data_IF_024145889126
#
_entry.id   IF_024145889126
#
_cell.length_a   1.000
_cell.length_b   1.000
_cell.length_c   1.000
_cell.angle_alpha   90.00
_cell.angle_beta   90.00
_cell.angle_gamma   90.00
#
_symmetry.space_group_name_H-M   'P 1'
#
loop_
_entity.id
_entity.type
_entity.pdbx_description
1 polymer ?
#
# COMPACT_ATOMS: atom_id res chain seq x y z
N UNK A 1 -20.44 5.09 5.82
CA UNK A 1 -20.08 4.78 5.82
C UNK A 1 -18.94 5.29 5.59
N UNK A 2 -18.30 5.55 5.42
CA UNK A 2 -17.74 5.61 5.12
C UNK A 2 -16.72 5.77 4.97
N UNK A 3 -16.23 5.79 4.90
CA UNK A 3 -15.50 5.17 4.13
C UNK A 3 -14.79 5.50 4.01
N UNK A 4 -14.22 5.41 3.98
CA UNK A 4 -13.70 5.33 3.41
C UNK A 4 -12.63 6.03 2.87
N UNK A 5 -12.74 6.00 3.09
CA UNK A 5 -11.22 6.38 2.56
C UNK A 5 -11.05 6.92 1.55
N UNK A 6 -10.09 7.74 2.09
CA UNK A 6 -9.31 8.76 0.92
C UNK A 6 -8.12 8.16 0.73
N UNK A 7 -8.09 6.82 -0.11
CA UNK A 7 -6.88 6.82 -0.70
C UNK A 7 -6.54 7.46 -1.65
N UNK A 8 -4.83 7.21 -1.53
CA UNK A 8 -4.42 8.70 -2.34
C UNK A 8 -2.78 7.94 -3.53
N UNK A 9 -2.95 8.58 -4.51
CA UNK A 9 -2.13 8.05 -5.44
C UNK A 9 -1.22 9.28 -5.82
N UNK A 10 -0.16 8.12 -5.59
CA UNK A 10 0.59 9.35 -6.93
C UNK A 10 0.70 9.97 -8.39
N UNK A 11 -0.04 10.01 -8.73
CA UNK A 11 -0.40 9.66 -10.03
C UNK A 11 0.33 10.85 -10.87
N UNK A 12 0.36 10.94 -11.96
CA UNK A 12 0.74 11.29 -13.22
C UNK A 12 -0.58 12.62 -12.99
N UNK A 13 0.12 13.89 -13.89
CA UNK A 13 -1.22 14.29 -14.95
C UNK A 13 -1.68 13.57 -15.75
N UNK A 14 -1.17 12.59 -16.39
CA UNK A 14 -1.58 11.88 -17.52
C UNK A 14 -2.56 10.64 -16.97
N UNK A 15 -1.89 9.89 -15.77
CA UNK A 15 -3.09 9.32 -15.63
C UNK A 15 -4.13 9.52 -14.55
N UNK A 16 -4.19 10.86 -14.07
CA UNK A 16 -5.51 11.01 -13.48
C UNK A 16 -6.08 11.31 -14.62
N UNK A 17 -5.78 12.36 -15.39
CA UNK A 17 -6.40 12.67 -17.14
C UNK A 17 -7.05 11.32 -17.70
N UNK A 18 -6.64 10.46 -17.60
CA UNK A 18 -7.25 8.83 -18.03
C UNK A 18 -7.98 8.34 -17.38
N UNK A 19 -8.03 8.26 -15.81
CA UNK A 19 -9.16 7.87 -14.93
C UNK A 19 -10.31 8.98 -15.25
N UNK A 20 -10.37 10.15 -15.23
CA UNK A 20 -11.18 10.73 -15.53
C UNK A 20 -12.09 10.52 -16.68
N UNK A 21 -11.02 10.78 -17.91
CA UNK A 21 -12.07 9.93 -19.26
C UNK A 21 -12.44 8.84 -19.02
N UNK A 22 -11.76 7.45 -18.36
CA UNK A 22 -12.78 6.19 -18.60
C UNK A 22 -13.57 6.58 -17.05
N UNK A 23 -13.75 7.96 -16.61
CA UNK A 23 -15.09 7.84 -15.34
C UNK A 23 -14.90 7.07 -13.83
N UNK A 24 -13.50 6.77 -13.74
CA UNK A 24 -13.19 5.99 -12.62
C UNK A 24 -12.52 6.70 -11.72
N UNK A 25 -12.86 6.49 -10.16
CA UNK A 25 -12.46 7.03 -9.58
C UNK A 25 -11.29 6.21 -8.70
N UNK A 26 -10.45 7.27 -8.10
CA UNK A 26 -9.00 6.52 -7.51
C UNK A 26 -9.68 5.68 -6.20
N UNK A 27 -10.50 5.71 -5.63
CA UNK A 27 -10.83 4.48 -4.71
C UNK A 27 -10.93 3.50 -5.92
N UNK A 28 -11.33 2.98 -6.77
CA UNK A 28 -11.86 2.16 -7.42
C UNK A 28 -10.89 1.10 -8.61
N UNK A 29 -9.61 1.94 -8.14
CA UNK A 29 -8.51 1.12 -8.63
C UNK A 29 -8.51 -0.42 -8.58
N UNK A 30 -8.62 -0.82 -7.11
CA UNK A 30 -9.08 -2.11 -7.21
C UNK A 30 -10.09 -2.91 -7.52
N UNK A 31 -10.46 -2.52 -7.96
CA UNK A 31 -11.59 -2.80 -9.14
C UNK A 31 -11.17 -3.79 -10.26
N UNK A 32 -9.57 -3.34 -10.44
CA UNK A 32 -8.98 -3.79 -11.59
C UNK A 32 -8.38 -4.87 -11.44
N UNK A 33 -7.86 -5.51 -12.67
CA UNK A 33 -6.76 -6.23 -12.42
C UNK A 33 -5.60 -5.54 -13.00
N UNK A 34 -4.28 -5.83 -12.44
CA UNK A 34 -3.00 -5.06 -13.04
C UNK A 34 -3.18 -4.68 -14.44
N UNK A 35 -3.36 -5.72 -15.32
CA UNK A 35 -3.45 -6.02 -16.97
C UNK A 35 -4.37 -4.21 -17.37
N UNK A 36 -5.57 -4.63 -16.61
CA UNK A 36 -6.83 -3.55 -17.01
C UNK A 36 -6.45 -2.43 -16.82
N UNK A 37 -5.76 -2.09 -15.88
CA UNK A 37 -5.15 -0.91 -15.33
C UNK A 37 -3.87 -0.65 -16.34
N UNK A 38 -2.65 -0.97 -16.69
CA UNK A 38 -1.88 -1.21 -17.44
C UNK A 38 -2.53 -0.24 -18.91
N UNK A 39 -3.92 -0.56 -19.33
CA UNK A 39 -4.40 -0.04 -20.70
C UNK A 39 -5.34 1.15 -20.12
N UNK A 40 -5.54 1.41 -18.27
CA UNK A 40 -6.67 2.58 -18.02
C UNK A 40 -5.49 3.52 -18.10
N UNK A 41 -4.53 3.54 -17.27
CA UNK A 41 -3.48 4.58 -16.89
C UNK A 41 -2.86 4.94 -17.97
N UNK A 42 -2.50 3.87 -19.31
CA UNK A 42 -1.60 3.74 -20.12
C UNK A 42 -0.06 3.73 -20.00
N UNK A 43 -0.14 2.86 -18.80
CA UNK A 43 0.94 2.61 -18.03
C UNK A 43 1.92 1.39 -17.84
N UNK A 44 3.10 1.26 -17.76
CA UNK A 44 3.85 0.06 -17.72
C UNK A 44 3.45 -0.70 -16.73
N UNK A 45 3.64 -2.32 -16.66
CA UNK A 45 3.13 -3.80 -15.90
C UNK A 45 3.94 -2.50 -14.54
N UNK A 46 4.92 -2.46 -14.64
CA UNK A 46 5.45 -1.79 -13.06
C UNK A 46 4.71 -0.86 -12.45
N UNK A 47 4.38 0.39 -13.31
CA UNK A 47 3.73 0.97 -12.53
C UNK A 47 2.17 1.11 -12.54
N UNK A 48 1.76 -0.25 -12.70
CA UNK A 48 0.70 -0.87 -12.82
C UNK A 48 0.33 -1.30 -11.31
N UNK A 49 1.46 -2.22 -11.33
CA UNK A 49 1.75 -2.99 -10.00
C UNK A 49 2.06 -1.77 -8.86
N UNK A 50 2.53 -0.97 -9.02
CA UNK A 50 2.97 -0.05 -7.96
C UNK A 50 1.73 0.48 -7.36
N UNK A 51 1.18 1.33 -8.90
CA UNK A 51 -0.27 1.90 -8.01
C UNK A 51 -1.07 0.90 -7.44
N UNK A 52 -1.38 -0.39 -7.66
CA UNK A 52 -2.71 -1.31 -7.44
C UNK A 52 -2.00 -1.86 -6.07
N UNK A 53 -0.35 -1.52 -5.94
CA UNK A 53 -0.26 -2.09 -4.53
C UNK A 53 -0.33 -0.78 -3.27
N UNK A 54 -0.10 0.30 -3.89
CA UNK A 54 -0.10 1.45 -2.74
C UNK A 54 -2.00 1.86 -2.41
N UNK A 55 -2.46 1.16 -3.47
CA UNK A 55 -3.83 1.15 -3.28
C UNK A 55 -4.44 0.25 -2.08
N UNK A 56 -3.84 -0.63 -2.34
CA UNK A 56 -3.81 -2.30 -1.47
C UNK A 56 -3.66 -1.86 0.13
N UNK A 57 -2.69 -1.45 0.33
CA UNK A 57 -2.03 -1.75 1.36
C UNK A 57 -2.83 -0.09 2.27
N UNK A 58 -3.12 0.62 1.49
CA UNK A 58 -4.02 1.67 2.12
C UNK A 58 -5.61 1.47 2.59
N UNK A 59 -6.00 0.07 2.33
CA UNK A 59 -6.91 -0.22 2.61
C UNK A 59 -6.74 -1.03 4.44
N UNK A 60 -5.76 -1.21 4.74
CA UNK A 60 -5.12 -1.68 6.16
C UNK A 60 -5.69 -0.21 7.27
N UNK A 61 -6.14 -0.19 8.12
CA UNK A 61 -6.55 0.79 9.27
C UNK A 61 -5.56 1.30 9.74
N UNK A 62 -5.90 2.63 9.53
CA UNK A 62 -4.44 3.24 10.06
C UNK A 62 -2.82 3.70 9.02
N UNK A 63 -3.31 2.91 8.12
CA UNK A 63 -2.00 2.72 6.86
C UNK A 63 -2.49 3.72 5.92
N UNK A 64 -1.55 4.80 5.78
CA UNK A 64 -1.71 6.18 4.81
C UNK A 64 -0.64 5.61 3.43
N UNK A 65 -0.80 6.77 2.84
CA UNK A 65 0.10 6.40 1.56
C UNK A 65 1.68 6.57 1.89
N UNK A 66 2.02 6.98 2.72
CA UNK A 66 3.63 7.20 2.77
C UNK A 66 3.81 5.59 3.23
N UNK A 67 3.20 5.09 3.71
CA UNK A 67 3.55 3.72 4.73
C UNK A 67 3.20 2.58 3.38
N UNK A 68 2.61 3.00 2.66
CA UNK A 68 2.40 2.06 1.78
C UNK A 68 3.55 2.28 1.05
N UNK A 69 3.99 3.60 0.70
CA UNK A 69 5.28 3.74 -0.18
C UNK A 69 6.41 3.04 0.52
N UNK A 70 6.31 3.12 1.67
CA UNK A 70 7.39 1.98 2.39
C UNK A 70 7.66 0.64 1.87
N UNK A 71 6.75 0.29 1.97
CA UNK A 71 6.62 -1.18 1.63
C UNK A 71 6.58 -1.89 0.31
N UNK A 72 6.24 -0.36 -0.72
CA UNK A 72 6.67 -0.79 -2.09
C UNK A 72 8.09 -0.53 -2.09
N UNK A 73 8.95 0.72 -1.59
CA UNK A 73 10.52 0.45 -1.19
C UNK A 73 10.65 -0.12 -0.74
N UNK A 74 10.35 -1.71 -0.14
CA UNK A 74 10.98 -2.73 0.34
C UNK A 74 10.94 -3.89 -0.65
N UNK A 75 10.01 -3.64 -1.84
CA UNK A 75 10.01 -4.41 -3.20
C UNK A 75 8.37 -5.06 -2.89
N UNK A 76 7.83 -4.86 -1.45
CA UNK A 76 6.78 -5.71 -1.90
C UNK A 76 5.20 -4.72 -2.47
N UNK A 77 4.67 -5.58 -2.85
CA UNK A 77 3.21 -5.41 -3.95
C UNK A 77 2.30 -5.78 -4.06
N UNK A 78 1.77 -6.96 -2.93
CA UNK A 78 0.49 -7.39 -2.27
C UNK A 78 1.02 -8.00 -1.33
N UNK A 79 -0.47 -7.50 -0.45
CA UNK A 79 -1.01 -7.64 1.35
C UNK A 79 -0.76 -9.54 1.40
N UNK A 80 -0.42 -10.68 0.19
CA UNK A 80 -0.53 -11.62 0.63
C UNK A 80 1.54 -12.38 0.56
N UNK A 81 2.19 -10.74 -0.72
CA UNK A 81 3.56 -10.98 -0.04
C UNK A 81 3.92 -11.17 1.77
N UNK A 82 3.01 -10.47 2.01
CA UNK A 82 3.19 -9.68 3.61
C UNK A 82 2.82 -11.19 4.57
N UNK A 83 2.21 -12.21 4.29
CA UNK A 83 1.70 -13.13 5.14
C UNK A 83 3.06 -13.94 5.25
N UNK A 84 2.93 -14.23 6.94
CA UNK A 84 4.25 -15.32 7.56
C UNK A 84 5.18 -13.96 7.70
N UNK A 85 5.20 -12.74 7.24
CA UNK A 85 6.56 -12.13 7.38
C UNK A 85 6.56 -11.57 9.36
N UNK A 86 7.65 -11.45 9.42
CA UNK A 86 7.77 -10.86 10.68
C UNK A 86 8.47 -9.02 10.63
N UNK A 87 7.44 -8.40 11.27
CA UNK A 87 7.35 -7.19 11.18
C UNK A 87 8.26 -6.44 12.11
N UNK A 88 9.61 -6.96 12.88
CA UNK A 88 10.61 -6.50 13.45
C UNK A 88 11.80 -6.99 12.21
N UNK A 89 11.65 -8.37 11.31
CA UNK A 89 12.61 -8.52 10.45
C UNK A 89 12.51 -7.24 9.14
N UNK A 90 11.67 -7.18 9.02
CA UNK A 90 10.76 -5.55 7.87
C UNK A 90 11.29 -4.25 8.60
N UNK A 91 11.39 -4.20 10.04
CA UNK A 91 11.98 -2.82 10.45
C UNK A 91 13.59 -2.54 9.72
N UNK A 92 14.23 -4.08 10.20
CA UNK A 92 15.38 -4.49 9.88
C UNK A 92 15.75 -4.21 8.54
N UNK A 93 15.08 -4.66 7.53
CA UNK A 93 15.19 -4.15 6.36
C UNK A 93 15.16 -3.36 5.63
N UNK A 94 14.04 -2.32 6.48
CA UNK A 94 14.04 -0.92 6.11
C UNK A 94 14.45 -0.45 6.37
N UNK A 95 15.34 -0.32 7.44
CA UNK A 95 16.54 0.40 8.22
C UNK A 95 18.04 0.23 7.69
N UNK A 96 17.84 -1.11 6.73
CA UNK A 96 19.03 -1.53 6.48
C UNK A 96 19.12 -0.73 4.67
N UNK A 97 17.96 -0.55 4.07
CA UNK A 97 17.78 -0.01 3.18
C UNK A 97 17.89 1.50 3.12
N UNK A 98 17.30 1.81 3.90
CA UNK A 98 17.55 3.53 3.79
C UNK A 98 18.70 4.21 4.65
N UNK A 99 19.33 3.21 5.51
CA UNK A 99 20.77 3.38 5.76
C UNK A 99 20.81 4.35 7.37
N UNK A 100 19.48 4.06 7.88
CA UNK A 100 19.39 4.73 9.22
C UNK A 100 18.57 4.20 10.08
N UNK A 101 18.67 4.81 11.37
CA UNK A 101 17.34 4.31 12.51
C UNK A 101 16.12 4.97 12.34
N UNK A 102 15.17 3.85 12.17
CA UNK A 102 13.82 4.51 11.90
C UNK A 102 13.04 4.77 13.69
N UNK A 103 11.73 5.30 13.73
CA UNK A 103 11.07 5.92 14.84
C UNK A 103 10.75 4.36 14.95
N UNK A 104 10.43 3.63 16.71
CA UNK A 104 9.36 3.03 16.89
C UNK A 104 8.36 2.30 16.40
N UNK A 105 7.42 3.52 15.94
CA UNK A 105 6.12 3.49 15.02
C UNK A 105 6.32 2.64 13.83
N UNK A 106 7.59 3.04 13.54
CA UNK A 106 7.39 1.73 12.15
C UNK A 106 7.41 0.91 12.35
N UNK A 107 8.20 0.10 13.66
CA UNK A 107 7.97 -1.10 13.38
C UNK A 107 6.54 -1.56 13.82
N UNK A 108 5.87 -0.76 14.69
CA UNK A 108 4.71 -1.11 15.02
C UNK A 108 3.42 -1.29 14.09
N UNK A 109 4.27 -0.56 12.87
CA UNK A 109 2.99 -0.34 11.68
C UNK A 109 3.32 -1.20 10.67
N UNK A 110 4.76 -2.01 10.53
CA UNK A 110 5.32 -3.29 10.36
C UNK A 110 4.39 -4.52 10.52
N UNK A 111 4.66 -4.65 11.94
CA UNK A 111 3.94 -5.59 12.69
C UNK A 111 2.05 -5.06 12.46
N UNK A 112 1.51 -4.50 12.03
CA UNK A 112 0.37 -4.08 12.37
C UNK A 112 -0.31 -4.81 10.14
N UNK A 113 0.54 -4.06 9.58
CA UNK A 113 0.28 -5.03 7.96
C UNK A 113 0.46 -6.00 7.66
N UNK A 114 1.66 -6.91 8.57
CA UNK A 114 1.69 -8.52 8.76
C UNK A 114 0.53 -9.11 9.42
N UNK A 115 0.18 -8.59 10.69
CA UNK A 115 -0.95 -9.24 11.65
C UNK A 115 -2.27 -9.26 10.48
N UNK A 116 -2.45 -8.16 9.77
CA UNK A 116 -3.72 -7.82 8.55
C UNK A 116 -3.62 -8.57 7.31
N UNK A 117 -2.10 -8.95 6.78
CA UNK A 117 -2.03 -9.65 5.85
C UNK A 117 -2.87 -11.44 6.38
N UNK A 118 -2.19 -11.86 7.50
CA UNK A 118 -2.78 -12.84 8.49
C UNK A 118 -3.57 -13.36 8.60
N UNK A 119 -4.51 -11.92 8.95
CA UNK A 119 -5.79 -11.98 9.59
C UNK A 119 -6.86 -11.75 8.68
N UNK A 120 -6.79 -10.71 8.23
CA UNK A 120 -7.91 -9.58 7.86
C UNK A 120 -8.66 -8.51 9.05
N UNK A 121 -7.78 -8.82 10.22
CA UNK A 121 -9.17 -8.08 11.33
C UNK A 121 -8.44 -6.26 11.30
N UNK A 122 -9.76 -5.20 10.76
CA UNK A 122 -10.02 -4.71 10.46
C UNK A 122 -10.01 -3.73 11.69
N UNK A 123 -9.80 -4.59 13.05
CA UNK A 123 -10.10 -3.85 14.23
C UNK A 123 -8.98 -3.49 14.80
N UNK A 124 -7.80 -3.92 14.18
CA UNK A 124 -6.51 -3.45 14.79
C UNK A 124 -6.00 -2.16 13.65
N UNK A 125 -5.15 -1.60 15.05
CA UNK A 125 -4.44 -0.47 14.26
C UNK A 125 -2.49 -0.51 14.85
N UNK A 126 -2.14 0.68 14.48
CA UNK A 126 -0.52 0.22 14.19
C UNK A 126 -0.43 0.76 15.88
N UNK A 127 -0.92 1.58 16.70
CA UNK A 127 -0.67 1.85 18.06
C UNK A 127 -1.05 0.74 19.09
N UNK A 128 -2.01 -0.30 18.52
CA UNK A 128 -2.50 -1.93 19.02
C UNK A 128 -1.00 -2.62 19.14
N UNK A 129 0.08 -2.00 18.51
CA UNK A 129 1.03 -2.55 18.45
C UNK A 129 2.46 -2.39 19.35
N UNK A 130 1.67 -1.00 20.16
CA UNK A 130 3.34 -0.64 20.71
C UNK A 130 3.04 -1.22 22.26
#
# INVERSE_FOLDING_TARGET
MKSKTSIKLPLTDNEKANLRKNKIKIANVLDFAIDELEVLLNATTERAKEIYALAEFQTIPSVGIKFSEDLVFLGYYSLSELKHKDGAKLTDEYEQKKGFWTDPCVEDQFRLVVNYANTNDTRKTWWDFT
#
